data_IF_649674494949
#
_entry.id   IF_649674494949
#
_cell.length_a   1.000
_cell.length_b   1.000
_cell.length_c   1.000
_cell.angle_alpha   90.00
_cell.angle_beta   90.00
_cell.angle_gamma   90.00
#
_symmetry.space_group_name_H-M   'P 1'
#
loop_
_entity.id
_entity.type
_entity.pdbx_description
1 polymer ?
#
# COMPACT_ATOMS: atom_id res chain seq x y z
N UNK A 1 -27.93 -0.11 -86.92
CA UNK A 1 -26.41 0.36 -86.58
C UNK A 1 -26.31 1.06 -84.53
N UNK A 2 -25.74 -0.01 -84.29
CA UNK A 2 -25.29 0.39 -82.57
C UNK A 2 -24.51 0.60 -82.23
N UNK A 3 -24.01 1.53 -81.64
CA UNK A 3 -22.66 2.41 -81.16
C UNK A 3 -21.16 1.34 -80.58
N UNK A 4 -20.58 1.89 -81.78
CA UNK A 4 -19.01 1.31 -81.71
C UNK A 4 -18.26 2.60 -80.43
N UNK A 5 -18.87 3.34 -80.04
CA UNK A 5 -18.60 4.36 -79.20
C UNK A 5 -18.69 3.99 -77.56
N UNK A 6 -19.44 3.05 -77.34
CA UNK A 6 -19.47 2.59 -75.95
C UNK A 6 -18.48 1.50 -75.45
N UNK A 7 -17.91 0.15 -76.54
CA UNK A 7 -17.11 -0.13 -76.44
C UNK A 7 -15.55 0.14 -76.32
N UNK A 8 -15.36 1.25 -76.51
CA UNK A 8 -14.06 1.96 -76.51
C UNK A 8 -14.22 2.75 -75.19
N UNK A 9 -15.27 3.00 -74.00
CA UNK A 9 -14.96 3.83 -73.58
C UNK A 9 -14.75 2.99 -71.89
N UNK A 10 -15.02 1.30 -72.29
CA UNK A 10 -14.78 0.55 -71.01
C UNK A 10 -13.55 -0.03 -71.15
N UNK A 11 -12.66 0.01 -71.96
CA UNK A 11 -11.00 -0.31 -71.81
C UNK A 11 -10.15 0.80 -71.39
N UNK A 12 -10.47 2.15 -71.73
CA UNK A 12 -10.00 2.99 -71.42
C UNK A 12 -10.26 3.78 -69.51
N UNK A 13 -10.71 2.75 -68.80
CA UNK A 13 -11.52 2.99 -67.13
C UNK A 13 -10.31 1.88 -66.72
N UNK A 14 -9.46 0.56 -67.35
CA UNK A 14 -8.80 -0.13 -66.55
C UNK A 14 -7.91 0.06 -65.99
N UNK A 15 -6.97 1.30 -66.48
CA UNK A 15 -5.56 1.07 -66.39
C UNK A 15 -5.51 1.85 -64.99
N UNK A 16 -6.39 3.12 -64.61
CA UNK A 16 -6.39 3.49 -63.48
C UNK A 16 -7.00 2.76 -62.12
N UNK A 17 -8.05 1.50 -62.45
CA UNK A 17 -8.37 0.66 -61.16
C UNK A 17 -7.11 -0.36 -60.68
N UNK A 18 -6.17 -0.51 -61.83
CA UNK A 18 -5.09 -1.22 -61.60
C UNK A 18 -3.79 -0.59 -60.93
N UNK A 19 -3.67 0.79 -60.96
CA UNK A 19 -2.75 1.03 -60.63
C UNK A 19 -3.40 1.27 -58.90
N UNK A 20 -4.77 1.35 -58.67
CA UNK A 20 -5.41 2.19 -57.27
C UNK A 20 -5.00 0.82 -56.41
N UNK A 21 -5.86 -0.65 -57.40
CA UNK A 21 -5.23 -1.78 -56.75
C UNK A 21 -3.69 -1.86 -56.25
N UNK A 22 -2.66 -1.50 -57.16
CA UNK A 22 -1.20 -1.69 -56.71
C UNK A 22 -1.18 -1.31 -55.62
N UNK A 23 -1.32 0.17 -55.45
CA UNK A 23 -1.35 1.08 -54.28
C UNK A 23 -1.72 0.13 -53.05
N UNK A 24 -2.91 0.23 -52.98
CA UNK A 24 -3.75 -0.82 -51.56
C UNK A 24 -2.59 -1.75 -51.23
N UNK A 25 -3.03 -2.76 -52.62
CA UNK A 25 -1.43 -4.02 -52.56
C UNK A 25 -0.24 -3.36 -51.53
N UNK A 26 0.80 -2.04 -51.97
CA UNK A 26 1.26 -1.79 -51.56
C UNK A 26 1.25 -1.44 -49.62
N UNK A 27 0.33 -0.72 -49.54
CA UNK A 27 -0.13 -0.07 -48.61
C UNK A 27 -0.12 -1.11 -47.31
N UNK A 28 -1.22 -2.50 -47.73
CA UNK A 28 -0.94 -3.20 -47.04
C UNK A 28 0.08 -3.80 -46.09
N UNK A 29 0.76 -3.95 -47.26
CA UNK A 29 2.51 -4.67 -47.45
C UNK A 29 3.14 -4.11 -46.47
N UNK A 30 3.04 -2.52 -46.70
CA UNK A 30 3.74 -1.70 -45.46
C UNK A 30 3.00 -2.01 -44.21
N UNK A 31 1.87 -1.86 -43.80
CA UNK A 31 1.40 -1.99 -42.56
C UNK A 31 1.63 -3.49 -42.16
N UNK A 32 1.73 -4.23 -42.75
CA UNK A 32 2.15 -5.40 -42.59
C UNK A 32 3.56 -5.57 -41.95
N UNK A 33 4.51 -4.96 -42.64
CA UNK A 33 5.75 -4.65 -42.10
C UNK A 33 6.21 -4.04 -41.37
N UNK A 34 5.14 -3.18 -41.14
CA UNK A 34 5.57 -2.04 -39.58
C UNK A 34 5.30 -2.67 -38.42
N UNK A 35 3.57 -3.26 -38.67
CA UNK A 35 3.70 -4.14 -37.30
C UNK A 35 4.54 -5.22 -37.21
N UNK A 36 5.07 -6.09 -38.52
CA UNK A 36 5.89 -7.22 -37.65
C UNK A 36 7.30 -6.65 -36.97
N UNK A 37 7.52 -5.35 -37.14
CA UNK A 37 9.00 -4.82 -36.54
C UNK A 37 8.64 -4.09 -35.38
N UNK A 38 7.33 -3.38 -34.98
CA UNK A 38 6.74 -2.90 -33.52
C UNK A 38 6.69 -4.18 -32.31
N UNK A 39 6.13 -5.46 -33.61
CA UNK A 39 6.27 -7.27 -32.34
C UNK A 39 7.67 -7.20 -32.26
N UNK A 40 8.71 -7.33 -33.48
CA UNK A 40 10.08 -7.38 -32.71
C UNK A 40 10.89 -6.88 -32.22
N UNK A 41 10.00 -5.28 -32.18
CA UNK A 41 11.01 -4.20 -31.29
C UNK A 41 10.56 -4.46 -29.87
N UNK A 42 8.88 -5.26 -29.57
CA UNK A 42 8.21 -5.01 -28.20
C UNK A 42 9.28 -6.61 -27.73
N UNK A 43 9.26 -7.24 -28.50
CA UNK A 43 9.99 -8.51 -28.03
C UNK A 43 11.55 -8.36 -27.96
N UNK A 44 12.10 -7.60 -28.61
CA UNK A 44 13.65 -7.33 -28.08
C UNK A 44 13.56 -6.30 -26.50
N UNK A 45 12.62 -5.83 -26.78
CA UNK A 45 12.52 -4.70 -25.16
C UNK A 45 11.81 -5.68 -24.41
N UNK A 46 11.05 -6.73 -24.00
CA UNK A 46 11.07 -7.34 -22.78
C UNK A 46 12.33 -8.79 -22.99
N UNK A 47 12.93 -8.76 -23.75
CA UNK A 47 14.14 -10.33 -23.53
C UNK A 47 15.36 -9.14 -23.01
N UNK A 48 15.48 -7.59 -23.10
CA UNK A 48 16.74 -7.22 -22.72
C UNK A 48 15.93 -6.10 -21.12
N UNK A 49 14.74 -6.07 -21.33
CA UNK A 49 14.33 -6.02 -19.70
C UNK A 49 14.65 -7.27 -18.70
N UNK A 50 14.41 -8.61 -19.25
CA UNK A 50 14.92 -9.68 -18.96
C UNK A 50 16.30 -9.98 -18.72
N UNK A 51 16.92 -9.79 -19.77
CA UNK A 51 18.48 -9.79 -19.41
C UNK A 51 19.21 -9.04 -18.14
N UNK A 52 18.47 -7.61 -18.46
CA UNK A 52 18.90 -6.81 -17.09
C UNK A 52 18.31 -6.90 -15.62
N UNK A 53 17.58 -7.56 -15.23
CA UNK A 53 16.72 -8.09 -14.46
C UNK A 53 17.75 -9.43 -13.83
N UNK A 54 18.28 -10.37 -14.63
CA UNK A 54 19.00 -11.79 -14.34
C UNK A 54 20.24 -11.10 -13.71
N UNK A 55 21.18 -9.85 -14.63
CA UNK A 55 22.07 -9.32 -14.35
C UNK A 55 22.42 -8.54 -13.05
N UNK A 56 20.79 -7.57 -12.27
CA UNK A 56 20.85 -7.34 -11.61
C UNK A 56 21.07 -8.91 -10.18
N UNK A 57 19.98 -9.95 -10.39
CA UNK A 57 19.92 -10.78 -9.57
C UNK A 57 21.33 -11.24 -9.26
N UNK A 58 22.05 -11.71 -10.29
CA UNK A 58 23.40 -12.06 -10.67
C UNK A 58 24.30 -11.13 -9.35
N UNK A 59 24.71 -10.06 -9.70
CA UNK A 59 24.91 -8.78 -9.25
C UNK A 59 24.95 -9.06 -7.51
N UNK A 60 23.61 -8.47 -7.26
CA UNK A 60 22.87 -8.27 -5.79
C UNK A 60 22.20 -9.67 -5.11
N UNK A 61 23.19 -10.95 -4.99
CA UNK A 61 22.14 -12.17 -4.58
C UNK A 61 21.75 -11.96 -3.32
N UNK A 62 21.58 -11.03 -2.41
CA UNK A 62 21.70 -10.94 -1.23
C UNK A 62 20.68 -10.47 -1.38
N UNK A 63 20.36 -9.50 -1.86
CA UNK A 63 19.02 -8.30 -2.13
C UNK A 63 17.46 -9.54 -2.47
N UNK A 64 18.12 -10.46 -3.48
CA UNK A 64 16.61 -11.12 -3.68
C UNK A 64 16.57 -12.44 -3.28
N UNK A 65 17.47 -12.56 -2.00
CA UNK A 65 17.68 -13.74 -1.29
C UNK A 65 16.36 -14.18 -0.75
N UNK A 66 16.00 -15.28 -0.61
CA UNK A 66 14.04 -15.41 0.25
C UNK A 66 14.31 -14.84 1.53
N UNK A 67 13.34 -13.69 1.97
CA UNK A 67 13.45 -13.63 3.33
C UNK A 67 13.11 -14.85 3.83
N UNK A 68 13.64 -15.19 4.82
CA UNK A 68 13.22 -16.38 5.74
C UNK A 68 11.99 -16.16 6.47
N UNK A 69 11.34 -17.43 6.29
CA UNK A 69 9.25 -17.48 7.21
C UNK A 69 10.10 -17.44 8.75
N UNK A 70 10.60 -16.32 9.00
CA UNK A 70 10.62 -16.53 10.33
C UNK A 70 9.34 -15.99 10.88
N UNK A 71 9.12 -16.45 11.85
CA UNK A 71 8.35 -16.14 12.70
C UNK A 71 8.18 -14.63 13.41
N UNK A 72 7.21 -13.99 12.85
CA UNK A 72 7.82 -12.36 13.76
C UNK A 72 7.47 -12.88 15.19
N UNK A 73 8.84 -12.13 16.13
CA UNK A 73 8.78 -12.66 16.88
C UNK A 73 7.35 -12.03 18.06
N UNK A 74 6.80 -13.06 18.07
CA UNK A 74 4.98 -12.44 19.02
C UNK A 74 5.36 -11.32 20.03
N UNK A 75 6.65 -11.33 20.46
CA UNK A 75 6.99 -10.47 21.71
C UNK A 75 7.18 -8.70 21.53
N UNK A 76 6.87 -8.55 20.05
CA UNK A 76 7.42 -7.14 19.58
C UNK A 76 6.29 -6.20 19.09
N UNK A 77 4.85 -6.92 19.33
CA UNK A 77 3.84 -5.92 19.28
C UNK A 77 3.59 -5.54 20.48
N UNK A 78 4.39 -4.22 20.90
CA UNK A 78 4.18 -3.63 22.39
C UNK A 78 2.66 -3.64 22.09
N UNK A 79 2.11 -4.22 22.79
CA UNK A 79 0.38 -4.19 23.58
C UNK A 79 0.31 -2.45 24.25
N UNK A 80 -0.19 -1.77 23.52
CA UNK A 80 -1.11 -0.87 24.18
C UNK A 80 -1.18 -0.65 25.45
N UNK A 81 -0.93 -0.03 26.12
CA UNK A 81 -1.04 0.19 27.63
C UNK A 81 -2.39 -0.67 27.99
N UNK A 82 -2.81 -1.29 28.82
CA UNK A 82 -3.81 -2.31 29.16
C UNK A 82 -4.99 -1.57 29.52
N UNK A 83 -4.43 0.02 30.12
CA UNK A 83 -5.79 0.63 30.37
C UNK A 83 -6.60 1.32 28.58
N UNK A 84 -5.45 1.12 27.67
CA UNK A 84 -5.42 1.61 26.34
C UNK A 84 -6.86 0.45 25.81
N UNK A 85 -6.30 -0.59 25.90
CA UNK A 85 -6.89 -2.05 25.35
C UNK A 85 -8.57 -1.80 26.02
N UNK A 86 -8.64 -1.70 27.68
CA UNK A 86 -9.66 -1.35 28.51
C UNK A 86 -11.02 -0.82 27.74
N UNK A 87 -10.10 0.35 27.21
CA UNK A 87 -10.87 1.76 26.88
C UNK A 87 -11.45 1.15 25.78
N UNK A 88 -10.35 0.29 24.42
CA UNK A 88 -10.96 0.22 23.06
C UNK A 88 -11.94 -1.31 23.42
N UNK A 89 -12.34 -2.12 24.18
CA UNK A 89 -12.83 -2.75 24.25
C UNK A 89 -14.50 -2.25 24.99
N UNK A 90 -15.00 -1.32 25.56
CA UNK A 90 -15.80 -0.52 25.82
C UNK A 90 -16.45 0.50 24.74
N UNK A 91 -15.48 0.45 23.73
CA UNK A 91 -15.68 1.67 22.75
C UNK A 91 -15.81 3.21 23.01
N UNK A 92 -14.93 3.27 24.45
CA UNK A 92 -14.84 4.68 24.89
C UNK A 92 -13.30 5.21 24.01
N UNK A 93 -13.40 6.59 23.77
CA UNK A 93 -12.23 7.36 22.79
C UNK A 93 -10.86 6.95 24.09
N UNK A 94 -9.55 6.53 23.08
CA UNK A 94 -8.22 6.73 23.10
C UNK A 94 -7.44 7.31 22.61
N UNK A 95 -6.64 8.00 23.17
CA UNK A 95 -5.49 9.19 22.42
C UNK A 95 -4.60 8.66 22.07
N UNK A 96 -4.19 8.47 20.93
CA UNK A 96 -3.74 8.40 19.81
C UNK A 96 -2.20 7.71 20.07
N UNK A 97 -1.60 8.58 20.99
CA UNK A 97 -0.62 8.75 21.54
C UNK A 97 -0.13 7.19 22.41
N UNK A 98 -0.95 6.85 22.86
CA UNK A 98 -0.98 5.43 24.17
C UNK A 98 -0.75 4.03 22.54
N UNK A 99 -0.88 4.62 21.48
CA UNK A 99 -0.25 3.29 20.75
C UNK A 99 1.48 4.17 19.62
N UNK A 100 1.21 4.89 19.89
CA UNK A 100 3.00 5.46 19.45
C UNK A 100 4.49 4.58 20.45
N UNK A 101 4.92 4.30 20.16
CA UNK A 101 6.42 3.49 20.35
C UNK A 101 6.54 4.68 21.48
N UNK A 102 6.44 5.51 21.87
CA UNK A 102 7.09 6.67 22.83
C UNK A 102 5.96 6.36 23.69
N UNK A 103 4.94 6.48 23.72
CA UNK A 103 3.60 6.22 24.41
C UNK A 103 3.79 4.38 25.31
N UNK A 104 4.26 3.91 24.60
CA UNK A 104 4.15 2.28 24.99
C UNK A 104 5.37 2.24 25.70
N UNK A 105 6.69 2.90 25.49
CA UNK A 105 7.76 2.77 26.34
C UNK A 105 7.76 3.61 27.66
N UNK A 106 6.93 4.61 27.82
CA UNK A 106 6.85 5.50 28.41
C UNK A 106 6.04 4.70 29.62
N UNK A 107 4.89 4.19 29.35
CA UNK A 107 4.10 3.33 29.81
C UNK A 107 4.39 2.14 30.87
N UNK A 108 5.73 1.77 29.93
CA UNK A 108 6.40 0.04 30.47
C UNK A 108 7.35 0.96 31.98
N UNK A 109 8.09 2.35 31.45
CA UNK A 109 8.99 2.54 32.52
C UNK A 109 8.29 3.41 33.39
N UNK A 110 7.01 3.31 33.90
CA UNK A 110 6.71 3.80 34.97
C UNK A 110 5.83 2.89 35.63
N UNK A 111 6.36 1.94 35.42
CA UNK A 111 6.37 0.23 36.93
C UNK A 111 5.09 -0.52 36.26
N UNK A 112 5.53 -1.77 36.74
CA UNK A 112 4.38 -3.00 36.99
C UNK A 112 3.87 -3.12 38.20
N UNK A 113 3.22 -1.53 38.63
CA UNK A 113 2.09 -1.74 39.76
C UNK A 113 1.14 -2.34 39.52
N UNK A 114 0.32 -3.36 40.55
CA UNK A 114 -1.08 -3.42 39.55
C UNK A 114 -1.88 -2.36 39.25
N UNK A 115 -2.21 -2.17 38.08
CA UNK A 115 -3.43 -1.52 37.44
C UNK A 115 -4.40 -0.85 37.93
N UNK A 116 -4.86 -2.15 38.78
CA UNK A 116 -6.23 -2.43 39.85
C UNK A 116 -6.03 -1.64 41.12
N UNK A 117 -4.47 -1.78 41.39
CA UNK A 117 -4.50 -1.04 42.82
C UNK A 117 -4.68 0.62 43.16
N UNK A 118 -5.36 0.90 44.31
CA UNK A 118 -5.89 1.97 44.51
C UNK A 118 -4.81 2.96 45.16
N UNK A 119 -4.39 4.14 44.31
CA UNK A 119 -3.61 5.29 44.88
C UNK A 119 -3.83 6.02 45.63
N UNK A 120 -3.27 6.82 46.20
CA UNK A 120 -3.82 7.64 46.51
C UNK A 120 -2.92 9.68 46.22
N UNK A 121 -4.48 9.74 45.79
CA UNK A 121 -3.74 10.90 44.90
C UNK A 121 -4.10 12.60 45.58
N UNK A 122 -3.43 13.17 45.59
CA UNK A 122 -3.72 14.63 46.38
C UNK A 122 -4.21 15.56 45.27
N UNK A 123 -5.56 15.86 45.21
CA UNK A 123 -6.21 16.78 44.46
C UNK A 123 -6.52 18.55 45.23
N UNK A 124 -7.46 19.07 44.53
CA UNK A 124 -8.16 20.28 44.99
C UNK A 124 -8.60 20.68 46.25
N UNK A 125 -8.70 18.95 46.30
CA UNK A 125 -10.40 19.31 47.52
C UNK A 125 -9.93 17.74 48.60
N UNK A 126 -8.54 17.73 48.79
CA UNK A 126 -7.46 16.75 49.32
C UNK A 126 -7.95 15.41 48.69
N UNK A 127 -6.56 14.33 49.65
CA UNK A 127 -6.31 13.04 49.12
C UNK A 127 -7.33 12.23 48.97
N UNK A 128 -7.88 11.50 47.87
CA UNK A 128 -8.75 10.85 47.46
C UNK A 128 -7.87 9.37 46.93
N UNK A 129 -8.67 8.34 46.84
CA UNK A 129 -8.33 7.35 46.11
C UNK A 129 -8.26 7.21 44.74
N UNK A 130 -7.75 6.56 43.80
CA UNK A 130 -7.87 7.12 42.56
C UNK A 130 -7.09 5.40 41.89
N UNK A 131 -7.65 4.79 40.57
CA UNK A 131 -7.06 3.50 40.42
C UNK A 131 -5.76 4.01 39.43
N UNK A 132 -4.59 3.19 40.07
CA UNK A 132 -3.30 3.36 39.35
C UNK A 132 -3.58 3.88 37.95
N UNK A 133 -3.93 3.02 37.17
CA UNK A 133 -4.48 3.09 35.81
C UNK A 133 -4.71 4.51 35.23
N UNK A 134 -5.58 4.89 36.21
CA UNK A 134 -6.22 6.39 35.95
C UNK A 134 -5.33 7.58 36.21
N UNK A 135 -4.71 6.85 37.25
CA UNK A 135 -3.68 8.31 37.64
C UNK A 135 -2.42 8.23 36.59
N UNK A 136 -1.97 7.45 36.05
CA UNK A 136 -0.92 7.31 35.10
C UNK A 136 -1.46 7.64 33.94
N UNK A 137 -2.52 7.60 33.43
CA UNK A 137 -3.28 7.47 32.09
C UNK A 137 -3.35 9.14 31.83
N UNK A 138 -3.18 10.06 33.43
CA UNK A 138 -3.26 11.11 32.92
C UNK A 138 -1.91 12.10 32.87
N UNK A 139 -1.09 11.51 33.54
CA UNK A 139 -0.07 11.83 32.93
C UNK A 139 0.68 11.81 31.33
N UNK A 140 0.13 10.60 30.62
CA UNK A 140 1.12 10.83 29.19
C UNK A 140 -0.45 11.11 28.24
N UNK A 141 -1.04 12.41 28.45
CA UNK A 141 -2.25 12.87 27.73
C UNK A 141 -1.65 13.99 26.56
N UNK A 142 -0.91 13.31 25.86
CA UNK A 142 -0.70 14.31 24.78
C UNK A 142 -1.79 14.28 23.93
N UNK A 143 -2.07 15.63 23.15
CA UNK A 143 -3.91 15.38 22.26
C UNK A 143 -3.28 14.59 20.69
N UNK A 144 -4.25 14.46 20.06
CA UNK A 144 -3.79 13.77 18.73
C UNK A 144 -3.16 14.48 18.02
N UNK A 145 -3.79 16.20 18.29
CA UNK A 145 -3.52 16.99 17.10
C UNK A 145 -1.79 17.66 17.45
N UNK A 146 -1.36 17.19 18.62
CA UNK A 146 -0.08 17.09 18.56
C UNK A 146 1.24 16.01 18.26
N UNK A 147 0.37 14.96 17.41
CA UNK A 147 1.19 13.84 16.91
C UNK A 147 1.55 14.62 15.53
N UNK A 148 2.69 13.95 15.57
CA UNK A 148 3.57 14.28 13.99
C UNK A 148 3.24 12.76 13.13
N UNK A 149 3.31 13.77 12.26
CA UNK A 149 3.08 12.62 10.97
C UNK A 149 3.87 10.97 10.96
N UNK A 150 4.70 11.28 11.51
CA UNK A 150 5.42 9.69 11.83
C UNK A 150 5.13 9.48 12.76
N UNK A 151 4.35 10.02 13.95
CA UNK A 151 3.70 9.30 15.01
C UNK A 151 2.27 8.18 14.95
N UNK A 152 1.65 9.16 13.92
CA UNK A 152 0.50 8.91 13.51
C UNK A 152 0.30 7.70 12.55
N UNK A 153 1.54 7.87 11.91
CA UNK A 153 1.79 6.63 10.68
C UNK A 153 2.21 5.28 11.63
N UNK A 154 2.60 5.27 12.95
CA UNK A 154 3.15 4.29 13.37
C UNK A 154 1.76 3.78 14.55
N UNK A 155 1.16 4.78 14.82
CA UNK A 155 -0.26 4.50 15.52
C UNK A 155 -1.32 3.56 14.75
N UNK A 156 -1.25 3.79 13.73
CA UNK A 156 -2.43 3.38 12.48
C UNK A 156 -2.50 1.96 12.82
N UNK A 157 -1.53 1.44 12.36
CA UNK A 157 -0.80 -0.35 12.43
C UNK A 157 -1.28 -0.97 13.79
N UNK A 158 -0.70 -0.58 14.92
CA UNK A 158 -0.80 -0.63 16.11
C UNK A 158 -2.53 -0.52 16.57
N UNK A 159 -2.99 0.51 16.04
CA UNK A 159 -4.52 0.15 16.57
C UNK A 159 -5.44 -0.28 15.92
N UNK A 160 -4.93 -0.37 14.80
CA UNK A 160 -5.71 -1.54 13.83
C UNK A 160 -6.03 -2.59 14.45
N UNK A 161 -4.19 -3.61 14.94
CA UNK A 161 -4.00 -5.03 15.04
C UNK A 161 -4.81 -5.06 16.87
N UNK A 162 -4.87 -3.71 17.64
CA UNK A 162 -5.33 -3.52 18.84
C UNK A 162 -6.99 -4.07 18.40
N UNK A 163 -7.59 -3.17 17.76
CA UNK A 163 -9.22 -3.18 17.23
C UNK A 163 -9.40 -4.63 17.18
N UNK A 164 -8.75 -5.20 16.17
CA UNK A 164 -9.10 -6.84 15.92
C UNK A 164 -8.93 -7.92 16.84
N UNK A 165 -7.60 -7.37 18.17
CA UNK A 165 -7.49 -8.28 19.15
C UNK A 165 -8.91 -8.13 20.31
N UNK A 166 -9.70 -6.89 20.05
CA UNK A 166 -10.77 -6.96 21.28
C UNK A 166 -11.99 -6.98 20.13
N UNK A 167 -12.01 -7.52 19.35
CA UNK A 167 -13.06 -8.33 18.37
C UNK A 167 -14.03 -6.92 17.87
N UNK A 168 -13.43 -6.12 17.27
CA UNK A 168 -14.68 -5.26 17.23
C UNK A 168 -14.94 -5.40 15.52
N UNK A 169 -16.30 -5.52 15.33
CA UNK A 169 -16.76 -5.82 14.27
C UNK A 169 -15.58 -5.17 12.79
N UNK A 170 -15.76 -5.96 11.92
CA UNK A 170 -15.42 -5.43 10.25
C UNK A 170 -16.85 -4.75 9.85
N UNK A 171 -16.08 -4.19 9.32
CA UNK A 171 -17.05 -2.87 8.75
C UNK A 171 -18.37 -3.75 7.89
#
# INVERSE_FOLDING_TARGET
>A
MTNSQEEECLDHMLPEFQEVRLLFMVEVEVEAQQEERKHLEQEAGRQCLLHQQEEEQKKYKNKFAPIPNKPLPTTFLLLPLQHALNKLCKGEYVPLYFFTNKGIREAKDDGSGDEDLLTLVQTDKGPTFQMAASAKAKKHKVRDKHLTWDELSQVNYCMIVAMKQQEWPDE
#
